data_IF_053281167765
#
_entry.id   IF_053281167765
#
_cell.length_a   1.000
_cell.length_b   1.000
_cell.length_c   1.000
_cell.angle_alpha   90.00
_cell.angle_beta   90.00
_cell.angle_gamma   90.00
#
_symmetry.space_group_name_H-M   'P 1'
#
loop_
_entity.id
_entity.type
_entity.pdbx_description
1 polymer ?
#
# COMPACT_ATOMS: atom_id res chain seq x y z
N UNK A 1 -6.35 -1.07 23.16
CA UNK A 1 -6.48 -0.10 21.98
C UNK A 1 -5.41 -1.41 21.46
N UNK A 2 -6.16 -2.08 20.12
CA UNK A 2 -5.70 -2.84 19.19
C UNK A 2 -4.68 -1.74 18.11
N UNK A 3 -3.39 -2.30 18.04
CA UNK A 3 -2.55 -1.57 17.17
C UNK A 3 -3.00 -1.75 15.48
N UNK A 4 -3.06 -1.21 14.86
CA UNK A 4 -3.41 -1.55 13.59
C UNK A 4 -2.52 -1.69 12.90
N UNK A 5 -2.21 -3.12 11.97
CA UNK A 5 -1.12 -3.03 10.99
C UNK A 5 -1.15 -2.41 9.96
N UNK A 6 -0.17 -2.03 8.96
CA UNK A 6 0.04 -1.50 7.75
C UNK A 6 0.77 -2.34 6.94
N UNK A 7 0.87 -2.61 5.47
CA UNK A 7 1.92 -3.20 4.89
C UNK A 7 2.44 -2.21 4.01
N UNK A 8 3.91 -1.61 3.52
CA UNK A 8 4.23 -1.25 2.50
C UNK A 8 4.74 -2.15 1.86
N UNK A 9 3.86 -2.03 0.14
CA UNK A 9 4.66 -2.28 -0.94
C UNK A 9 5.10 -1.72 -1.83
N UNK A 10 6.29 -1.39 -2.45
CA UNK A 10 6.90 -0.82 -3.90
C UNK A 10 6.16 -1.23 -5.05
N UNK A 11 5.27 -0.23 -6.01
CA UNK A 11 5.17 -0.83 -6.96
C UNK A 11 6.71 -0.58 -7.95
N UNK A 12 6.73 -1.76 -9.34
CA UNK A 12 7.84 -1.47 -9.79
C UNK A 12 7.74 -0.55 -10.76
N UNK A 13 6.65 0.17 -11.08
CA UNK A 13 6.20 0.63 -12.44
C UNK A 13 6.31 1.77 -12.51
N UNK A 14 6.13 2.52 -11.37
CA UNK A 14 6.15 3.86 -11.13
C UNK A 14 6.60 4.85 -9.62
N UNK A 15 7.55 3.83 -9.41
CA UNK A 15 8.21 4.86 -7.84
C UNK A 15 7.55 5.37 -6.50
N UNK A 16 6.37 4.76 -5.97
CA UNK A 16 5.72 4.73 -5.68
C UNK A 16 5.31 3.59 -4.50
N UNK A 17 5.22 4.37 -3.68
CA UNK A 17 5.42 3.46 -2.00
C UNK A 17 3.75 3.23 -1.72
N UNK A 18 3.06 2.57 -1.75
CA UNK A 18 1.31 1.94 -1.38
C UNK A 18 1.60 1.70 -0.46
N UNK A 19 0.94 2.03 0.68
CA UNK A 19 0.26 2.09 2.25
C UNK A 19 -1.09 1.02 1.86
N UNK A 20 -0.85 -0.70 2.60
CA UNK A 20 -2.28 -1.55 2.28
C UNK A 20 -2.48 -1.38 3.78
N UNK A 21 -3.27 -1.54 4.53
CA UNK A 21 -4.07 -2.29 5.72
C UNK A 21 -3.81 -3.18 5.58
N UNK A 22 -2.88 -4.25 6.65
CA UNK A 22 -3.11 -5.53 6.70
C UNK A 22 -4.12 -5.55 7.89
N UNK A 23 -5.04 -6.16 7.57
CA UNK A 23 -6.13 -6.82 7.98
C UNK A 23 -5.82 -8.24 8.11
N UNK A 24 -5.87 -8.63 8.98
CA UNK A 24 -5.27 -9.93 9.65
C UNK A 24 -6.99 -10.48 9.29
N UNK A 25 -7.28 -10.78 8.37
CA UNK A 25 -8.25 -12.19 8.22
C UNK A 25 -8.34 -12.46 6.59
N UNK A 26 -8.19 -13.72 5.99
CA UNK A 26 -9.20 -14.30 4.68
C UNK A 26 -8.84 -12.77 3.50
N UNK A 27 -8.13 -13.77 2.71
CA UNK A 27 -8.14 -12.91 1.10
C UNK A 27 -9.50 -13.29 0.11
N UNK A 28 -9.61 -11.34 -0.01
CA UNK A 28 -10.83 -11.25 -0.73
C UNK A 28 -10.76 -12.29 -2.02
N UNK A 29 -12.22 -12.45 -1.85
CA UNK A 29 -13.03 -13.19 -2.95
C UNK A 29 -13.33 -12.23 -3.90
N UNK A 30 -13.43 -12.53 -4.84
CA UNK A 30 -12.52 -13.20 -6.16
C UNK A 30 -10.96 -12.82 -5.64
N UNK A 31 -10.13 -13.73 -5.68
CA UNK A 31 -8.96 -13.76 -5.26
C UNK A 31 -7.72 -12.82 -6.67
N UNK A 32 -8.48 -12.17 -7.57
CA UNK A 32 -8.13 -11.74 -8.22
C UNK A 32 -8.11 -9.92 -8.42
N UNK A 33 -8.87 -9.71 -7.11
CA UNK A 33 -9.60 -8.33 -6.58
C UNK A 33 -8.15 -7.87 -6.60
N UNK A 34 -7.73 -6.30 -6.55
CA UNK A 34 -6.87 -4.93 -6.11
C UNK A 34 -7.09 -5.11 -5.01
N UNK A 35 -5.85 -5.17 -4.23
CA UNK A 35 -5.61 -4.92 -2.78
C UNK A 35 -6.18 -3.43 -2.28
N UNK A 36 -6.66 -3.31 -1.33
CA UNK A 36 -7.26 -2.25 -1.18
C UNK A 36 -5.73 -0.81 -0.58
N UNK A 37 -5.40 0.16 -1.28
CA UNK A 37 -4.74 0.95 -0.85
C UNK A 37 -4.42 2.05 0.17
N UNK A 38 -4.93 2.25 1.13
CA UNK A 38 -5.13 3.63 1.89
C UNK A 38 -4.23 4.25 1.99
N UNK A 39 -2.90 4.78 1.33
CA UNK A 39 -2.43 5.26 1.29
C UNK A 39 -1.44 5.44 0.46
N UNK A 40 -0.83 6.49 -0.45
CA UNK A 40 0.72 6.24 -1.21
C UNK A 40 1.30 7.57 -1.18
N UNK A 41 2.91 6.96 -0.74
CA UNK A 41 4.19 8.03 -0.78
C UNK A 41 4.63 8.22 -2.52
N UNK A 42 4.67 8.85 -2.80
CA UNK A 42 5.71 9.16 -4.25
C UNK A 42 6.85 9.44 -3.62
N UNK A 43 8.00 8.41 -4.21
CA UNK A 43 9.38 8.23 -3.94
C UNK A 43 10.44 9.40 -4.52
N UNK A 44 9.73 10.27 -5.91
CA UNK A 44 10.47 10.69 -6.30
C UNK A 44 9.93 12.38 -5.79
N UNK A 45 9.99 12.86 -5.16
CA UNK A 45 10.34 14.32 -4.29
C UNK A 45 11.80 14.64 -4.76
N UNK A 46 11.98 15.49 -5.83
CA UNK A 46 13.15 16.12 -5.87
C UNK A 46 13.17 17.50 -5.62
N UNK A 47 13.30 17.80 -4.24
CA UNK A 47 13.38 19.28 -3.45
C UNK A 47 14.50 19.88 -4.46
N UNK A 48 14.67 20.18 -5.55
CA UNK A 48 14.90 21.27 -6.33
C UNK A 48 14.11 21.88 -7.57
N UNK A 49 13.46 22.55 -7.70
CA UNK A 49 13.38 23.60 -8.23
C UNK A 49 12.57 25.85 -7.21
#
# INVERSE_FOLDING_TARGET
MTATQFKIVSSLDQGDLHMIQSEETTPPFPLLQPVPVVGSLPIHSNPSD
#
